data_IF_100111486836
#
_entry.id   IF_100111486836
#
_cell.length_a   1.000
_cell.length_b   1.000
_cell.length_c   1.000
_cell.angle_alpha   90.00
_cell.angle_beta   90.00
_cell.angle_gamma   90.00
#
_symmetry.space_group_name_H-M   'P 1'
#
loop_
_entity.id
_entity.type
_entity.pdbx_description
1 polymer ?
#
# COMPACT_ATOMS: atom_id res chain seq x y z
N UNK A 1 4.98 12.85 -2.64
CA UNK A 1 5.97 12.88 -2.07
C UNK A 1 7.71 12.25 -1.76
N UNK A 2 7.59 11.07 -1.86
CA UNK A 2 8.66 10.47 -2.13
C UNK A 2 9.66 11.01 -3.07
N UNK A 3 9.17 10.76 -4.70
CA UNK A 3 9.68 11.27 -5.89
C UNK A 3 10.17 12.69 -5.24
N UNK A 4 9.46 13.80 -4.58
CA UNK A 4 10.18 15.15 -4.13
C UNK A 4 10.87 15.04 -3.38
N UNK A 5 11.31 14.19 -2.39
CA UNK A 5 12.83 13.86 -1.58
C UNK A 5 13.65 13.10 -2.16
N UNK A 6 13.20 12.17 -3.00
CA UNK A 6 13.91 11.83 -3.95
C UNK A 6 15.09 11.90 -5.15
N UNK A 7 16.40 11.33 -5.24
CA UNK A 7 17.33 12.18 -6.29
C UNK A 7 16.56 10.79 -7.34
N UNK A 8 17.07 10.04 -6.43
CA UNK A 8 17.40 8.58 -7.89
C UNK A 8 16.21 7.14 -7.39
N UNK A 9 15.04 7.45 -8.00
CA UNK A 9 13.51 6.54 -7.34
C UNK A 9 13.14 6.65 -8.57
N UNK A 10 12.27 5.98 -8.97
CA UNK A 10 11.44 5.64 -10.41
C UNK A 10 10.41 5.17 -9.12
N UNK A 11 8.95 5.82 -9.52
CA UNK A 11 7.78 5.87 -8.76
C UNK A 11 6.38 5.54 -10.04
N UNK A 12 5.80 4.31 -9.63
CA UNK A 12 4.76 3.42 -10.23
C UNK A 12 3.33 4.15 -9.17
N UNK A 13 2.68 4.89 -9.74
CA UNK A 13 1.07 5.03 -8.90
C UNK A 13 0.45 4.49 -9.78
N UNK A 14 -0.26 3.50 -8.50
CA UNK A 14 -1.89 2.78 -9.18
C UNK A 14 -2.77 3.34 -8.61
N UNK A 15 -4.02 3.31 -9.81
CA UNK A 15 -5.68 3.55 -9.24
C UNK A 15 -6.44 2.20 -9.90
N UNK A 16 -7.31 1.96 -9.23
CA UNK A 16 -8.21 1.53 -10.68
C UNK A 16 -9.14 3.12 -11.24
N UNK A 17 -9.19 3.86 -10.58
CA UNK A 17 -9.85 4.94 -11.06
C UNK A 17 -8.75 6.18 -12.47
N UNK A 18 -9.20 5.97 -13.54
CA UNK A 18 -8.51 6.75 -14.25
C UNK A 18 -8.46 8.09 -14.14
N UNK A 19 -9.83 8.69 -13.27
CA UNK A 19 -9.96 9.98 -13.16
C UNK A 19 -8.93 10.74 -12.16
N UNK A 20 -9.06 9.41 -11.30
CA UNK A 20 -7.84 9.47 -10.04
C UNK A 20 -6.40 9.69 -10.40
N UNK A 21 -5.89 9.24 -11.33
CA UNK A 21 -4.65 8.97 -12.52
C UNK A 21 -4.40 10.18 -13.07
N UNK A 22 -5.61 10.72 -13.89
CA UNK A 22 -5.03 11.84 -14.04
C UNK A 22 -5.17 13.17 -13.36
N UNK A 23 -5.76 13.40 -11.74
CA UNK A 23 -5.45 14.24 -11.31
C UNK A 23 -4.26 13.81 -10.68
N UNK A 24 -3.22 12.41 -10.46
CA UNK A 24 -2.30 12.11 -9.89
C UNK A 24 -1.29 12.99 -10.94
N UNK A 25 -1.48 12.84 -12.16
CA UNK A 25 -0.50 13.32 -13.62
C UNK A 25 -0.21 14.80 -13.28
N UNK A 26 -1.58 15.29 -13.79
CA UNK A 26 -1.75 16.76 -12.95
C UNK A 26 -0.77 17.23 -11.67
N UNK A 27 -1.14 16.72 -10.74
CA UNK A 27 -0.38 17.07 -9.22
C UNK A 27 1.32 16.84 -9.50
N UNK A 28 1.50 15.83 -9.77
CA UNK A 28 3.37 15.46 -10.33
C UNK A 28 3.85 16.83 -11.06
N UNK A 29 3.01 17.44 -12.37
CA UNK A 29 3.51 18.89 -13.16
C UNK A 29 3.44 19.54 -12.16
N UNK A 30 3.05 19.83 -10.73
CA UNK A 30 2.68 21.28 -10.34
C UNK A 30 3.98 20.87 -9.24
N UNK A 31 4.17 19.54 -8.35
CA UNK A 31 5.17 19.22 -7.32
C UNK A 31 6.30 18.96 -7.91
N UNK A 32 6.83 18.34 -8.34
CA UNK A 32 7.79 18.07 -8.79
C UNK A 32 8.76 18.78 -10.18
N UNK A 33 9.65 18.93 -10.40
CA UNK A 33 10.70 19.68 -11.00
C UNK A 33 10.47 18.64 -12.62
N UNK A 34 11.02 19.20 -13.53
CA UNK A 34 10.96 18.47 -14.97
C UNK A 34 11.39 17.32 -14.81
N UNK A 35 12.65 17.12 -14.34
CA UNK A 35 13.11 15.41 -14.34
C UNK A 35 12.80 14.47 -13.45
N UNK A 36 12.58 15.23 -12.42
CA UNK A 36 11.64 14.08 -11.41
C UNK A 36 10.14 13.92 -11.58
N UNK A 37 9.75 14.82 -12.40
CA UNK A 37 8.29 14.50 -13.36
C UNK A 37 8.14 13.56 -14.55
N UNK A 38 9.47 12.86 -14.69
CA UNK A 38 10.20 12.05 -16.11
C UNK A 38 9.76 10.54 -15.18
N UNK A 39 10.39 10.46 -13.73
CA UNK A 39 10.64 8.70 -13.22
C UNK A 39 9.00 8.88 -12.29
N UNK A 40 8.21 9.64 -13.07
CA UNK A 40 6.43 9.73 -12.06
C UNK A 40 5.60 8.83 -13.37
N UNK A 41 5.37 7.18 -12.97
CA UNK A 41 4.47 6.59 -13.67
C UNK A 41 2.97 6.39 -13.25
N UNK A 42 2.27 6.15 -14.18
CA UNK A 42 0.63 5.52 -13.43
C UNK A 42 0.07 4.43 -14.18
N UNK A 43 -0.39 3.88 -13.31
CA UNK A 43 -1.17 2.50 -14.33
C UNK A 43 -2.32 2.56 -13.49
N UNK A 44 -3.55 2.61 -14.52
CA UNK A 44 -5.17 2.01 -14.21
C UNK A 44 -4.79 0.32 -13.79
N UNK A 45 -5.31 0.04 -12.72
CA UNK A 45 -5.07 -1.55 -12.19
C UNK A 45 -5.87 -1.76 -11.19
N UNK A 46 -6.73 -2.97 -11.13
CA UNK A 46 -6.86 -3.57 -9.37
C UNK A 46 -6.11 -4.16 -9.05
N UNK A 47 -5.42 -3.55 -8.01
CA UNK A 47 -4.06 -3.52 -7.22
C UNK A 47 -3.09 -4.33 -8.28
N UNK A 48 -2.35 -5.00 -8.53
CA UNK A 48 -1.08 -5.66 -8.88
C UNK A 48 -1.28 -6.67 -10.16
N UNK A 49 -2.79 -6.88 -10.97
CA UNK A 49 -3.94 -6.95 -11.90
C UNK A 49 -2.45 -6.74 -13.20
N UNK A 50 -2.16 -5.28 -12.97
CA UNK A 50 -1.41 -5.01 -14.57
C UNK A 50 0.24 -4.52 -14.69
N UNK A 51 0.31 -5.25 -13.04
CA UNK A 51 1.42 -4.89 -12.15
C UNK A 51 2.87 -5.54 -12.87
N UNK A 52 4.05 -4.85 -13.32
CA UNK A 52 4.69 -6.01 -13.78
C UNK A 52 6.10 -5.04 -12.84
N UNK A 53 6.86 -6.48 -12.84
CA UNK A 53 8.67 -5.96 -11.98
C UNK A 53 8.44 -5.90 -10.49
N UNK A 54 9.63 -5.61 -10.02
CA UNK A 54 9.87 -6.05 -8.43
C UNK A 54 10.36 -4.34 -8.33
N UNK A 55 10.02 -4.01 -6.84
CA UNK A 55 9.89 -2.94 -6.49
C UNK A 55 10.51 -3.11 -4.79
N UNK A 56 11.41 -2.13 -4.27
CA UNK A 56 11.92 -2.26 -3.21
C UNK A 56 10.57 -1.50 -2.17
N UNK A 57 10.34 -0.44 -2.59
CA UNK A 57 9.33 -0.38 -1.27
C UNK A 57 7.55 -0.51 -1.60
N UNK A 58 6.56 -0.91 -1.02
CA UNK A 58 5.49 0.03 -1.48
C UNK A 58 4.79 -0.25 -0.81
N UNK A 59 3.92 1.29 -1.02
CA UNK A 59 2.80 2.02 -0.06
C UNK A 59 1.38 1.84 -0.54
N UNK A 60 0.29 1.51 0.35
CA UNK A 60 -0.80 1.63 0.04
C UNK A 60 -1.54 2.23 0.82
N UNK A 61 -2.83 3.04 0.87
CA UNK A 61 -3.82 3.45 1.47
C UNK A 61 -5.02 3.27 1.47
N UNK A 62 -5.50 2.04 1.21
CA UNK A 62 -6.59 0.94 1.34
C UNK A 62 -7.52 1.62 1.56
N UNK A 63 -8.93 0.85 1.16
CA UNK A 63 -10.02 1.26 2.22
C UNK A 63 -10.17 0.61 2.55
N UNK A 64 -10.51 1.05 3.89
CA UNK A 64 -9.95 -0.19 5.26
C UNK A 64 -11.35 0.60 6.38
N UNK A 65 -12.28 0.82 5.97
CA UNK A 65 -13.66 1.12 6.87
C UNK A 65 -14.74 0.24 6.57
N UNK A 66 -14.91 -0.29 7.46
CA UNK A 66 -16.44 -1.72 7.37
C UNK A 66 -17.34 -0.95 6.78
N UNK A 67 -17.77 -1.81 6.32
CA UNK A 67 -19.26 -1.21 5.22
C UNK A 67 -20.58 -1.03 6.27
N UNK A 68 -20.33 -1.14 7.25
CA UNK A 68 -21.43 -1.62 8.42
C UNK A 68 -21.23 0.39 8.96
N UNK A 69 -19.76 0.58 8.86
CA UNK A 69 -19.40 2.02 9.92
C UNK A 69 -19.09 3.06 8.48
N UNK A 70 -19.24 3.06 7.09
CA UNK A 70 -19.56 3.81 6.51
C UNK A 70 -20.78 4.56 6.16
N UNK A 71 -21.69 4.08 6.34
CA UNK A 71 -23.04 4.74 6.51
C UNK A 71 -22.98 5.71 7.81
N UNK A 72 -22.45 5.44 8.76
CA UNK A 72 -22.23 6.46 9.68
C UNK A 72 -21.26 7.51 9.98
N UNK A 73 -20.38 7.37 9.08
CA UNK A 73 -19.36 8.86 8.78
C UNK A 73 -20.26 9.90 8.79
N UNK A 74 -19.33 11.44 8.90
CA UNK A 74 -20.43 12.27 9.13
C UNK A 74 -20.43 12.57 7.28
N UNK A 75 -21.48 13.98 6.87
CA UNK A 75 -22.15 14.00 5.70
C UNK A 75 -20.99 14.37 4.68
N UNK A 76 -19.73 15.26 5.48
CA UNK A 76 -18.54 15.74 4.28
C UNK A 76 -17.72 14.63 4.25
N UNK A 77 -17.73 13.46 4.37
CA UNK A 77 -16.77 12.47 4.45
C UNK A 77 -17.53 11.65 3.30
N UNK A 78 -18.91 11.00 4.06
CA UNK A 78 -19.68 10.04 3.37
C UNK A 78 -20.22 10.49 2.19
N UNK A 79 -20.81 11.61 1.84
CA UNK A 79 -21.34 12.18 0.95
C UNK A 79 -20.11 12.89 -0.81
N UNK A 80 -18.90 12.92 0.00
CA UNK A 80 -18.15 13.87 -0.74
C UNK A 80 -17.12 12.64 -1.34
N UNK A 81 -16.44 11.74 -0.54
CA UNK A 81 -15.29 10.74 -1.19
C UNK A 81 -16.33 9.67 -1.78
N UNK A 82 -15.66 9.10 -2.86
CA UNK A 82 -16.45 7.86 -3.54
C UNK A 82 -16.10 7.17 -2.21
N UNK A 83 -17.49 6.16 -2.49
CA UNK A 83 -17.64 5.32 -1.59
C UNK A 83 -16.22 3.71 -1.54
N UNK A 84 -16.05 3.81 -2.75
CA UNK A 84 -14.85 2.80 -3.14
C UNK A 84 -13.67 2.94 -2.65
N UNK A 85 -13.52 4.27 -2.26
CA UNK A 85 -12.45 4.89 -1.45
C UNK A 85 -12.45 4.62 0.08
N UNK A 86 -13.35 4.26 0.55
CA UNK A 86 -13.75 4.36 1.85
C UNK A 86 -13.99 2.85 2.44
N UNK A 87 -14.56 2.19 1.48
CA UNK A 87 -15.38 0.55 2.17
C UNK A 87 -14.20 -0.20 1.61
N UNK A 88 -13.76 -0.70 3.10
CA UNK A 88 -12.82 -1.80 3.86
C UNK A 88 -13.80 -3.15 3.58
N UNK A 89 -14.72 -3.72 3.04
CA UNK A 89 -16.00 -4.56 3.10
C UNK A 89 -16.05 -4.38 4.82
N UNK A 90 -16.33 -6.29 4.91
CA UNK A 90 -17.13 -6.35 6.06
C UNK A 90 -16.73 -5.79 7.89
N UNK A 91 -15.21 -6.37 7.48
CA UNK A 91 -14.34 -5.69 8.25
C UNK A 91 -13.12 -5.08 8.49
N UNK A 92 -13.23 -4.25 6.95
CA UNK A 92 -12.45 -3.15 6.82
C UNK A 92 -10.86 -3.67 6.46
N UNK A 93 -10.49 -5.37 6.26
CA UNK A 93 -9.24 -6.02 5.95
C UNK A 93 -8.90 -6.36 4.82
N UNK A 94 -10.37 -6.28 3.91
CA UNK A 94 -10.51 -7.32 2.64
C UNK A 94 -8.83 -6.67 1.60
N UNK A 95 -9.17 -5.71 1.53
CA UNK A 95 -7.59 -5.01 0.95
C UNK A 95 -6.44 -5.26 1.08
N UNK A 96 -6.00 -5.00 2.47
CA UNK A 96 -4.70 -5.36 3.32
C UNK A 96 -4.91 -6.86 2.48
N UNK A 97 -5.50 -8.03 3.18
CA UNK A 97 -5.33 -9.51 2.81
C UNK A 97 -4.91 -9.57 1.09
N UNK A 98 -5.26 -8.50 0.28
CA UNK A 98 -5.21 -9.04 -0.97
C UNK A 98 -3.79 -8.39 -1.56
N UNK A 99 -3.49 -7.31 -0.66
CA UNK A 99 -2.18 -6.60 -0.89
C UNK A 99 -1.34 -7.41 -0.75
N UNK A 100 -1.23 -8.13 0.88
CA UNK A 100 -0.33 -8.51 1.40
C UNK A 100 0.10 -10.06 1.11
N UNK A 101 -0.86 -10.57 0.26
CA UNK A 101 -0.48 -11.96 -0.29
C UNK A 101 0.16 -11.68 -2.03
N UNK A 102 -0.38 -10.67 -2.18
CA UNK A 102 0.37 -10.23 -3.85
C UNK A 102 1.80 -9.96 -3.78
N UNK A 103 1.79 -8.42 -2.66
CA UNK A 103 2.44 -8.06 -2.59
C UNK A 103 4.10 -8.37 -2.75
N UNK A 104 4.73 -9.82 -1.94
CA UNK A 104 5.58 -10.24 -2.14
C UNK A 104 6.10 -10.72 -3.41
N UNK A 105 4.91 -11.02 -4.33
CA UNK A 105 5.48 -11.27 -5.80
C UNK A 105 6.16 -10.30 -6.94
N UNK A 106 5.80 -8.83 -5.93
CA UNK A 106 6.47 -7.80 -6.57
C UNK A 106 7.38 -6.64 -5.78
N UNK A 107 7.38 -7.39 -4.73
CA UNK A 107 9.09 -7.30 -3.41
C UNK A 107 10.39 -7.46 -4.17
N UNK A 108 11.01 -6.93 -4.25
CA UNK A 108 12.84 -7.38 -4.17
C UNK A 108 13.14 -8.34 -2.66
N UNK A 109 13.83 -9.20 -2.56
CA UNK A 109 14.49 -9.57 -1.50
C UNK A 109 14.71 -8.34 -0.23
N UNK A 110 14.10 -8.48 0.72
CA UNK A 110 14.44 -7.07 1.75
C UNK A 110 13.82 -6.05 1.43
N UNK A 111 12.83 -6.02 0.71
CA UNK A 111 11.67 -4.79 0.15
C UNK A 111 10.83 -4.69 1.12
N UNK A 112 10.29 -3.87 1.25
CA UNK A 112 9.15 -3.12 2.05
C UNK A 112 7.86 -2.88 2.21
N UNK A 113 7.04 -3.36 3.03
CA UNK A 113 5.37 -3.10 2.25
C UNK A 113 4.89 -1.97 3.54
N UNK A 114 4.17 -0.89 3.35
CA UNK A 114 3.69 -0.25 4.38
C UNK A 114 2.38 -0.15 3.83
N UNK A 115 1.52 0.29 4.96
CA UNK A 115 0.32 0.57 4.89
C UNK A 115 0.01 1.50 5.81
N UNK A 116 -1.21 2.68 5.37
CA UNK A 116 -2.09 3.75 6.15
C UNK A 116 -3.27 2.51 6.75
N UNK A 117 -3.25 2.78 7.86
CA UNK A 117 -4.40 1.96 8.81
C UNK A 117 -5.24 2.85 9.59
N UNK A 118 -6.51 2.55 9.41
CA UNK A 118 -7.68 2.47 10.81
C UNK A 118 -6.66 2.45 12.12
N UNK A 119 -6.66 3.50 12.87
CA UNK A 119 -6.53 3.85 14.58
C UNK A 119 -6.55 1.95 15.32
N UNK A 120 -7.79 1.30 15.00
CA UNK A 120 -7.59 0.10 15.78
C UNK A 120 -7.16 -1.25 15.06
N UNK A 121 -6.65 -0.66 13.77
CA UNK A 121 -6.47 -2.01 12.64
C UNK A 121 -5.26 -2.29 12.91
N UNK A 122 -4.23 -1.57 13.83
CA UNK A 122 -2.79 -2.02 13.62
C UNK A 122 -1.94 -3.75 14.11
N UNK A 123 -2.82 -3.90 15.56
CA UNK A 123 -2.95 -5.64 15.57
C UNK A 123 -3.24 -6.61 14.43
N UNK A 124 -4.27 -6.45 14.01
CA UNK A 124 -4.97 -7.14 12.86
C UNK A 124 -3.98 -7.00 11.47
N UNK A 125 -3.56 -6.15 11.05
CA UNK A 125 -2.43 -6.18 9.95
C UNK A 125 -1.52 -6.65 10.06
N UNK A 126 -0.85 -5.71 11.13
CA UNK A 126 0.23 -6.73 12.07
C UNK A 126 0.45 -8.25 11.73
N UNK A 127 -0.19 -8.67 12.15
CA UNK A 127 -0.73 -10.06 12.26
C UNK A 127 -0.98 -11.00 10.87
N UNK A 128 -1.92 -10.44 10.07
CA UNK A 128 -1.93 -10.62 8.34
C UNK A 128 -0.40 -11.19 8.01
N UNK A 129 0.35 -9.69 8.21
CA UNK A 129 1.48 -9.30 7.42
C UNK A 129 2.78 -10.64 7.95
N UNK A 130 2.85 -11.25 9.14
CA UNK A 130 3.66 -11.77 10.03
C UNK A 130 3.08 -13.50 9.51
N UNK A 131 2.06 -13.74 9.28
CA UNK A 131 1.12 -14.83 8.84
C UNK A 131 1.53 -15.29 7.45
N UNK A 132 2.07 -14.09 6.67
CA UNK A 132 2.69 -13.94 5.29
C UNK A 132 4.01 -14.06 4.69
N UNK A 133 4.66 -14.15 6.12
CA UNK A 133 6.04 -14.26 6.43
C UNK A 133 6.60 -12.76 6.13
N UNK A 134 6.30 -11.17 6.24
CA UNK A 134 6.76 -10.71 6.49
C UNK A 134 7.39 -10.33 8.13
N UNK A 135 8.89 -10.29 7.82
CA UNK A 135 9.34 -10.03 9.23
C UNK A 135 9.59 -8.50 9.22
N UNK A 136 10.27 -8.16 10.89
CA UNK A 136 10.40 -6.69 11.48
C UNK A 136 8.88 -6.09 11.56
N UNK A 137 7.87 -6.34 11.50
CA UNK A 137 6.63 -5.88 11.13
C UNK A 137 6.08 -5.05 12.50
N UNK A 138 6.05 -3.46 12.04
CA UNK A 138 6.11 -2.39 12.84
C UNK A 138 4.30 -1.82 12.82
N UNK A 139 4.26 -1.52 14.26
CA UNK A 139 3.24 -0.27 13.94
C UNK A 139 3.73 0.86 14.52
N UNK A 140 3.42 2.16 13.77
CA UNK A 140 3.88 3.48 14.03
C UNK A 140 2.56 4.08 13.93
N UNK A 141 1.89 5.37 15.28
CA UNK A 141 1.73 6.00 15.64
C UNK A 141 1.73 7.51 15.07
N UNK A 142 0.59 8.09 14.74
CA UNK A 142 0.37 9.47 14.52
C UNK A 142 0.98 10.57 15.62
N UNK A 143 1.16 12.10 15.67
CA UNK A 143 1.10 12.68 16.73
C UNK A 143 -0.18 12.73 17.90
N UNK A 144 -1.32 12.06 17.31
CA UNK A 144 -1.75 12.02 18.47
C UNK A 144 -1.87 10.81 19.57
N UNK A 145 -0.94 10.20 19.01
CA UNK A 145 -0.73 8.83 19.68
C UNK A 145 -1.61 7.69 19.03
N UNK A 146 -2.74 7.95 18.11
CA UNK A 146 -2.93 7.07 17.43
C UNK A 146 -2.24 5.51 16.66
N UNK A 147 -2.57 4.73 16.42
CA UNK A 147 -2.17 4.00 15.47
C UNK A 147 -1.79 4.56 14.15
N UNK A 148 -1.41 4.50 13.12
CA UNK A 148 -1.88 5.04 11.92
C UNK A 148 -0.94 4.61 10.61
N UNK A 149 0.31 3.87 10.64
CA UNK A 149 1.35 2.93 9.78
C UNK A 149 1.50 1.44 10.17
N UNK A 150 1.30 0.73 9.45
CA UNK A 150 2.09 -0.56 10.23
C UNK A 150 2.67 -0.67 8.50
N UNK A 151 4.10 -1.30 9.06
CA UNK A 151 5.24 -1.56 7.85
C UNK A 151 6.01 -3.20 8.42
N UNK A 152 6.65 -3.94 7.06
CA UNK A 152 6.93 -5.08 7.52
C UNK A 152 7.93 -5.69 5.96
N UNK A 153 9.10 -6.12 6.33
CA UNK A 153 10.22 -6.71 5.35
C UNK A 153 9.98 -7.76 4.86
N UNK A 154 10.26 -7.71 3.62
CA UNK A 154 9.66 -9.26 2.87
C UNK A 154 11.44 -9.81 2.94
N UNK A 155 11.15 -10.87 3.25
CA UNK A 155 12.46 -12.18 2.97
C UNK A 155 11.92 -13.57 2.10
N UNK A 156 12.36 -13.44 0.84
CA UNK A 156 12.35 -14.21 -0.02
C UNK A 156 13.15 -15.47 1.16
N UNK A 157 11.84 -16.77 1.17
CA UNK A 157 12.76 -17.76 1.77
C UNK A 157 13.38 -18.45 0.29
N UNK A 158 14.88 -18.55 0.38
CA UNK A 158 15.18 -19.43 -0.84
C UNK A 158 15.27 -21.20 -0.19
N UNK A 159 14.59 -21.81 -0.93
CA UNK A 159 14.67 -22.98 -0.80
C UNK A 159 15.92 -23.52 -0.45
N UNK A 160 16.23 -24.28 0.98
CA UNK A 160 17.63 -24.68 0.76
C UNK A 160 17.86 -25.89 -0.33
N UNK A 161 18.74 -26.29 -0.94
CA UNK A 161 19.05 -27.17 -1.39
C UNK A 161 19.26 -28.39 -0.45
N UNK A 162 18.23 -28.98 -0.99
CA UNK A 162 18.32 -30.80 -0.15
C UNK A 162 19.94 -31.26 -0.41
N UNK A 163 20.47 -31.22 0.66
CA UNK A 163 21.63 -31.91 0.87
C UNK A 163 21.42 -33.28 0.49
N UNK A 164 21.69 -33.69 -0.78
CA UNK A 164 21.80 -35.10 -1.14
C UNK A 164 22.85 -35.64 -0.63
N UNK A 165 22.04 -36.91 0.78
CA UNK A 165 22.53 -38.02 1.03
C UNK A 165 22.92 -38.75 0.23
N UNK A 166 24.72 -39.30 -0.05
CA UNK A 166 25.26 -39.66 -0.34
C UNK A 166 25.39 -41.19 0.56
#
# INVERSE_FOLDING_TARGET
SLLHYSNDCEGLGVDLSAEALEVAGRNVLKVLTPEKAEHAHFLQSDLFEKVEGKFEIIVSNPPYIASAEVEKLMPEVRDHEPRMALDGTEDGLYFYRRIIEEAGKHLVSSGMLFFEIGYDQGQAVSELMRTEGYCDVQVVQDYAGLDRVVFGTYVTVQPTPFAKSR
#
